data_IF_739083490732
#
_entry.id   IF_739083490732
#
_cell.length_a   1.000
_cell.length_b   1.000
_cell.length_c   1.000
_cell.angle_alpha   90.00
_cell.angle_beta   90.00
_cell.angle_gamma   90.00
#
_symmetry.space_group_name_H-M   'P 1'
#
loop_
_entity.id
_entity.type
_entity.pdbx_description
1 polymer ?
#
# COMPACT_ATOMS: atom_id res chain seq x y z
N UNK A 1 14.18 10.45 -3.69
CA UNK A 1 13.07 10.14 -3.24
C UNK A 1 12.41 11.25 -3.40
N UNK A 2 11.38 10.64 -4.68
CA UNK A 2 10.17 11.54 -4.82
C UNK A 2 9.41 11.95 -4.24
N UNK A 3 9.23 13.29 -3.48
CA UNK A 3 7.73 13.66 -2.80
C UNK A 3 6.79 12.90 -3.98
N UNK A 4 5.63 12.40 -2.70
CA UNK A 4 4.40 11.58 -3.26
C UNK A 4 3.44 13.32 -3.34
N UNK A 5 3.15 13.76 -3.93
CA UNK A 5 2.89 15.23 -4.22
C UNK A 5 0.93 15.06 -4.17
N UNK A 6 0.55 14.39 -3.36
CA UNK A 6 -0.88 14.42 -2.88
C UNK A 6 -1.68 15.87 -2.56
N UNK A 7 -2.13 16.70 -3.60
CA UNK A 7 -2.49 18.25 -3.85
C UNK A 7 -3.78 17.59 -2.84
N UNK A 8 -4.16 18.54 -2.45
CA UNK A 8 -5.43 18.84 -1.33
C UNK A 8 -7.08 19.04 -2.09
N UNK A 9 -6.75 18.68 -3.47
CA UNK A 9 -7.40 18.64 -4.19
C UNK A 9 -8.50 17.13 -4.79
N UNK A 10 -7.94 16.15 -3.99
CA UNK A 10 -8.76 14.65 -4.06
C UNK A 10 -9.85 14.55 -3.84
N UNK A 11 -10.25 15.57 -2.76
CA UNK A 11 -11.73 15.07 -2.05
C UNK A 11 -12.78 16.17 -3.30
N UNK A 12 -12.71 16.79 -4.73
CA UNK A 12 -13.13 17.44 -5.17
C UNK A 12 -12.45 17.38 -6.38
N UNK A 13 -13.81 17.09 -7.63
CA UNK A 13 -13.36 17.34 -9.21
C UNK A 13 -12.43 17.88 -10.03
N UNK A 14 -12.22 16.85 -10.42
CA UNK A 14 -10.56 17.33 -11.70
C UNK A 14 -10.77 18.76 -12.44
N UNK A 15 -9.88 20.37 -11.86
CA UNK A 15 -9.38 21.03 -12.75
C UNK A 15 -7.87 21.17 -12.66
N UNK A 16 -7.88 21.89 -14.09
CA UNK A 16 -6.04 21.86 -14.16
C UNK A 16 -5.48 23.00 -13.32
N UNK A 17 -4.08 22.53 -12.87
CA UNK A 17 -2.88 23.29 -12.45
C UNK A 17 -3.35 24.50 -13.13
N UNK A 18 -3.76 25.45 -11.89
CA UNK A 18 -4.19 27.06 -12.13
C UNK A 18 -3.36 27.35 -10.76
N UNK A 19 -2.66 28.53 -10.67
CA UNK A 19 -2.19 28.92 -9.59
C UNK A 19 -3.63 29.37 -8.32
N UNK A 20 -3.40 28.93 -7.42
CA UNK A 20 -4.10 29.22 -6.46
C UNK A 20 -4.26 30.62 -6.29
N UNK A 21 -5.71 31.19 -6.88
CA UNK A 21 -5.97 32.47 -6.17
C UNK A 21 -5.60 32.93 -5.00
N UNK A 22 -5.09 34.15 -4.99
CA UNK A 22 -4.36 35.17 -3.54
C UNK A 22 -5.23 35.13 -2.36
N UNK A 23 -6.76 34.61 -2.55
CA UNK A 23 -7.46 34.94 -1.21
C UNK A 23 -7.58 33.73 -0.84
N UNK A 24 -7.20 32.67 -1.20
CA UNK A 24 -7.52 31.12 -1.04
C UNK A 24 -5.91 30.90 -0.40
N UNK A 25 -4.97 31.19 -0.30
CA UNK A 25 -3.81 31.40 0.40
C UNK A 25 -3.67 32.22 1.42
N UNK A 26 -4.21 33.68 1.46
CA UNK A 26 -4.23 33.69 2.76
C UNK A 26 -5.18 33.03 3.87
N UNK A 27 -6.15 32.31 3.48
CA UNK A 27 -7.16 31.66 4.22
C UNK A 27 -6.28 30.30 5.23
N UNK A 28 -5.66 29.71 3.72
CA UNK A 28 -4.67 28.04 4.74
C UNK A 28 -3.36 28.99 5.60
N UNK A 29 -2.75 30.31 5.15
CA UNK A 29 -1.61 30.49 5.93
C UNK A 29 -2.43 31.13 7.17
N UNK A 30 -3.84 31.31 7.25
CA UNK A 30 -4.69 31.50 8.66
C UNK A 30 -4.62 30.44 9.52
N UNK A 31 -4.88 29.38 9.12
CA UNK A 31 -5.10 27.87 9.62
C UNK A 31 -3.80 27.90 9.83
N UNK A 32 -3.26 28.19 11.28
CA UNK A 32 -2.10 27.62 11.81
C UNK A 32 -2.18 26.38 12.29
N UNK A 33 -2.09 25.57 11.19
CA UNK A 33 -2.28 23.84 11.49
C UNK A 33 -0.82 23.25 10.94
N UNK A 34 -0.25 22.55 11.93
CA UNK A 34 1.02 21.72 11.40
C UNK A 34 0.98 21.13 10.06
N UNK A 35 -0.35 20.71 9.66
CA UNK A 35 0.12 19.42 8.55
C UNK A 35 -0.41 20.00 7.59
N UNK A 36 -0.41 21.64 7.45
CA UNK A 36 -0.63 22.37 6.05
C UNK A 36 0.77 22.49 5.75
N UNK A 37 1.41 22.53 4.99
CA UNK A 37 2.78 23.39 4.32
C UNK A 37 2.44 24.28 3.50
N UNK A 38 3.57 25.44 3.79
CA UNK A 38 3.23 26.91 3.33
C UNK A 38 2.78 26.95 1.89
N UNK A 39 2.73 25.92 1.04
CA UNK A 39 2.60 25.68 -0.27
C UNK A 39 1.16 25.01 -0.24
N UNK A 40 0.62 24.83 0.43
CA UNK A 40 -0.82 24.52 0.43
C UNK A 40 -1.06 23.12 0.36
N UNK A 41 0.20 22.19 0.66
CA UNK A 41 0.02 20.97 0.50
C UNK A 41 -0.15 20.09 1.70
N UNK A 42 -0.55 18.76 1.76
CA UNK A 42 -0.88 18.35 3.22
C UNK A 42 0.93 17.40 3.64
N UNK A 43 1.11 17.88 4.43
CA UNK A 43 2.49 17.02 5.77
C UNK A 43 1.96 15.75 6.16
N UNK A 44 2.38 14.71 5.34
CA UNK A 44 1.69 13.48 5.75
C UNK A 44 2.40 13.19 7.34
N UNK A 45 3.84 13.92 7.34
CA UNK A 45 4.47 13.23 8.39
C UNK A 45 4.10 14.64 9.88
N UNK A 46 2.72 14.88 9.43
CA UNK A 46 2.37 16.00 11.07
C UNK A 46 0.54 15.54 11.14
N UNK A 47 0.35 14.85 9.57
CA UNK A 47 -0.90 14.81 9.88
C UNK A 47 -1.68 13.93 10.79
N UNK A 48 -2.52 13.97 11.43
CA UNK A 48 -3.10 13.79 12.81
C UNK A 48 -3.65 12.37 11.92
N UNK A 49 -3.06 11.05 12.87
CA UNK A 49 -3.43 9.71 12.31
C UNK A 49 -4.75 9.12 12.70
N UNK A 50 -5.54 10.07 14.19
CA UNK A 50 -6.64 9.43 14.54
C UNK A 50 -7.85 9.02 13.61
N UNK A 51 -8.26 10.01 13.03
CA UNK A 51 -8.87 10.03 11.58
C UNK A 51 -9.35 8.87 11.13
N UNK A 52 -7.41 8.73 10.18
CA UNK A 52 -7.35 7.01 9.30
C UNK A 52 -7.71 5.97 10.05
N UNK A 53 -7.11 6.01 11.41
CA UNK A 53 -7.96 4.68 12.50
C UNK A 53 -9.02 5.05 12.45
N UNK A 54 -9.45 5.19 12.54
CA UNK A 54 -10.91 5.26 12.83
C UNK A 54 -11.81 4.67 11.67
N UNK A 55 -11.79 5.43 10.54
CA UNK A 55 -11.81 5.30 9.22
C UNK A 55 -11.70 4.13 8.87
N UNK A 56 -10.13 3.51 9.44
CA UNK A 56 -9.92 2.06 9.23
C UNK A 56 -10.99 0.79 9.92
N UNK A 57 -11.87 1.29 10.48
CA UNK A 57 -12.61 0.21 11.36
C UNK A 57 -14.07 0.63 10.67
N UNK A 58 -14.29 1.78 9.77
CA UNK A 58 -15.49 1.54 9.27
C UNK A 58 -16.01 -0.02 8.55
N UNK A 59 -17.58 0.02 8.37
CA UNK A 59 -18.25 -0.87 7.62
C UNK A 59 -18.10 -0.76 6.28
N UNK A 60 -18.19 0.75 5.64
CA UNK A 60 -18.07 1.53 4.47
C UNK A 60 -16.59 0.31 3.57
N UNK A 61 -16.66 -0.16 2.75
CA UNK A 61 -15.68 -0.37 2.26
C UNK A 61 -14.55 0.87 1.40
N UNK A 62 -15.17 1.73 1.11
CA UNK A 62 -14.74 2.94 0.62
C UNK A 62 -14.00 3.65 1.47
N UNK A 63 -14.71 4.28 3.23
CA UNK A 63 -13.67 4.35 4.11
C UNK A 63 -12.15 3.47 4.32
N UNK A 64 -13.02 2.02 4.82
CA UNK A 64 -11.58 1.31 5.16
C UNK A 64 -10.65 1.17 3.79
N UNK A 65 -10.93 1.43 2.86
CA UNK A 65 -10.20 1.12 1.71
C UNK A 65 -9.26 2.57 1.50
N UNK A 66 -9.75 3.75 1.47
CA UNK A 66 -9.29 4.65 1.97
C UNK A 66 -8.14 5.05 2.94
N UNK A 67 -8.67 4.80 4.32
CA UNK A 67 -7.62 4.76 5.58
C UNK A 67 -6.48 3.75 5.26
N UNK A 68 -6.64 2.45 4.62
CA UNK A 68 -5.53 2.09 4.36
C UNK A 68 -4.51 2.51 3.16
N UNK A 69 -5.00 3.14 2.15
CA UNK A 69 -3.93 3.77 1.32
C UNK A 69 -3.71 4.99 1.91
N UNK A 70 -4.32 6.06 2.67
CA UNK A 70 -3.86 6.96 3.56
C UNK A 70 -2.40 6.32 4.94
N UNK A 71 -2.70 5.38 5.39
CA UNK A 71 -1.63 4.51 6.18
C UNK A 71 -0.30 4.20 5.42
N UNK A 72 -0.95 3.96 3.85
CA UNK A 72 0.76 3.34 3.08
C UNK A 72 0.96 4.61 2.80
N UNK A 73 0.08 5.57 2.56
CA UNK A 73 1.28 7.20 2.28
C UNK A 73 1.61 8.04 3.50
N UNK A 74 1.25 8.10 4.85
CA UNK A 74 1.92 7.87 6.07
C UNK A 74 3.29 7.24 5.97
N UNK A 75 3.41 5.78 5.96
CA UNK A 75 4.57 5.05 6.11
C UNK A 75 5.72 5.92 4.64
N UNK A 76 5.13 5.81 3.47
CA UNK A 76 6.10 6.04 2.35
C UNK A 76 6.73 7.49 2.61
N UNK A 77 5.99 8.50 3.74
CA UNK A 77 6.73 9.65 3.97
C UNK A 77 7.38 10.00 5.56
N UNK A 78 7.62 8.67 6.20
CA UNK A 78 8.26 7.97 7.11
C UNK A 78 8.04 7.93 8.08
N UNK A 79 6.71 7.89 8.20
CA UNK A 79 5.70 7.21 9.85
C UNK A 79 5.92 5.73 9.57
N UNK A 80 7.04 5.44 10.26
CA UNK A 80 7.18 4.11 10.56
C UNK A 80 5.85 3.43 11.26
N UNK A 81 4.89 3.83 11.77
CA UNK A 81 3.71 3.56 12.72
C UNK A 81 2.59 3.36 11.74
N UNK A 82 2.44 3.92 10.74
CA UNK A 82 1.22 3.83 10.14
C UNK A 82 1.54 2.42 9.08
N UNK A 83 2.81 1.24 8.96
CA UNK A 83 3.09 0.37 8.99
C UNK A 83 2.87 -0.80 10.20
N UNK A 84 2.93 -0.41 10.95
CA UNK A 84 2.43 -1.27 12.59
C UNK A 84 0.94 -1.24 12.59
N UNK A 85 0.09 -0.04 11.95
CA UNK A 85 -1.28 -0.38 12.16
C UNK A 85 -1.72 -1.40 11.12
N UNK A 86 -0.96 -1.03 9.67
CA UNK A 86 -1.82 -1.73 8.62
C UNK A 86 -0.93 -3.58 9.29
N UNK A 87 0.20 -3.55 9.95
CA UNK A 87 -0.04 -5.04 10.19
C UNK A 87 -1.07 -5.34 11.28
N UNK A 88 -1.68 -4.59 12.20
CA UNK A 88 -2.71 -4.75 13.19
C UNK A 88 -3.71 -5.21 12.55
N UNK A 89 -4.29 -4.60 11.67
CA UNK A 89 -5.49 -4.02 10.73
C UNK A 89 -5.54 -6.04 9.73
N UNK A 90 -4.48 -6.41 9.29
CA UNK A 90 -4.14 -7.36 8.90
C UNK A 90 -4.25 -8.54 9.72
N UNK A 91 -3.93 -8.39 11.04
CA UNK A 91 -4.50 -10.20 12.03
C UNK A 91 -6.04 -9.76 12.72
N UNK A 92 -6.48 -8.68 12.49
CA UNK A 92 -7.79 -8.22 13.07
C UNK A 92 -8.60 -8.79 12.02
N UNK A 93 -8.41 -8.75 10.57
CA UNK A 93 -9.00 -8.82 9.47
C UNK A 93 -8.86 -10.55 8.25
N UNK A 94 -7.81 -11.20 9.25
CA UNK A 94 -7.46 -12.53 9.11
C UNK A 94 -8.37 -13.58 8.47
N UNK A 95 -9.94 -13.45 8.78
CA UNK A 95 -11.03 -14.26 8.42
C UNK A 95 -11.66 -13.31 7.22
N UNK A 96 -11.46 -12.30 6.69
CA UNK A 96 -12.24 -11.28 5.89
C UNK A 96 -11.06 -11.29 4.39
N UNK A 97 -11.46 -11.91 3.57
CA UNK A 97 -11.08 -12.01 2.46
C UNK A 97 -10.75 -10.84 1.75
N UNK A 98 -12.10 -10.02 1.70
CA UNK A 98 -12.16 -8.80 1.21
C UNK A 98 -11.11 -7.78 1.72
N UNK A 99 -11.49 -7.63 2.79
CA UNK A 99 -10.51 -6.86 3.85
C UNK A 99 -9.72 -6.63 3.19
N UNK A 100 -8.96 -8.24 3.39
CA UNK A 100 -7.64 -8.68 3.53
C UNK A 100 -6.96 -8.41 2.47
N UNK A 101 -7.71 -8.40 1.22
CA UNK A 101 -6.66 -7.95 -0.49
C UNK A 101 -6.56 -6.82 0.07
N UNK A 102 -7.66 -5.46 0.41
CA UNK A 102 -7.36 -3.85 0.59
C UNK A 102 -6.15 -3.59 1.14
N UNK A 103 -6.28 -5.01 2.66
CA UNK A 103 -4.46 -4.36 3.40
C UNK A 103 -3.59 -4.71 2.46
N UNK A 104 -3.68 -6.09 1.98
CA UNK A 104 -2.48 -6.38 0.95
C UNK A 104 -1.64 -5.15 0.04
N UNK A 105 -3.20 -4.93 -0.82
CA UNK A 105 -2.59 -3.86 -1.57
C UNK A 105 -1.88 -2.62 -0.94
N UNK A 106 -2.18 -2.28 0.27
CA UNK A 106 -1.84 -1.23 0.73
C UNK A 106 -0.44 -1.37 1.82
N UNK A 107 -0.29 -3.11 1.75
CA UNK A 107 1.23 -3.35 2.56
C UNK A 107 2.18 -3.44 1.31
N UNK A 108 1.54 -3.67 -0.02
CA UNK A 108 2.36 -3.58 -1.08
C UNK A 108 3.33 -2.43 -1.11
N UNK A 109 3.05 -0.95 -0.54
CA UNK A 109 4.09 0.62 -0.53
C UNK A 109 4.94 -0.09 1.07
N UNK A 110 4.72 -0.84 1.90
CA UNK A 110 5.66 -0.49 2.69
C UNK A 110 6.72 -1.95 2.60
N UNK A 111 7.72 -1.59 1.90
CA UNK A 111 8.90 -2.62 1.41
C UNK A 111 9.76 -2.78 2.51
N UNK A 112 9.71 -3.82 3.31
CA UNK A 112 10.00 -4.36 4.35
C UNK A 112 10.50 -5.54 4.56
N UNK A 113 11.11 -6.60 4.77
CA UNK A 113 11.13 -8.31 4.98
C UNK A 113 9.82 -8.55 5.42
N UNK A 114 9.12 -7.74 6.74
CA UNK A 114 8.03 -8.37 7.29
C UNK A 114 6.97 -8.60 6.58
N UNK A 115 6.79 -7.34 5.65
CA UNK A 115 5.88 -7.54 4.70
C UNK A 115 6.37 -8.43 3.60
N UNK A 116 7.30 -8.77 3.25
CA UNK A 116 7.81 -9.99 2.04
C UNK A 116 7.60 -11.32 2.78
N UNK A 117 7.42 -11.27 3.60
CA UNK A 117 7.04 -12.34 4.70
C UNK A 117 5.66 -12.72 4.39
N UNK A 118 5.14 -11.99 5.05
CA UNK A 118 3.56 -12.47 5.47
C UNK A 118 3.25 -12.24 3.81
N UNK A 119 3.37 -11.51 3.07
CA UNK A 119 2.92 -11.82 1.53
C UNK A 119 3.42 -13.18 0.62
N UNK A 120 4.19 -13.53 1.07
CA UNK A 120 4.81 -15.12 0.77
C UNK A 120 4.36 -16.12 1.34
N UNK A 121 3.93 -15.84 3.16
CA UNK A 121 3.00 -16.75 3.87
C UNK A 121 1.71 -17.05 3.17
N UNK A 122 1.07 -15.94 2.71
CA UNK A 122 -0.24 -15.75 1.85
C UNK A 122 -0.01 -16.53 0.94
N UNK A 123 -0.11 -16.34 0.07
CA UNK A 123 0.72 -17.48 -1.06
C UNK A 123 0.71 -18.92 -1.14
N UNK A 124 1.35 -19.15 0.43
CA UNK A 124 2.06 -20.69 1.31
C UNK A 124 0.66 -20.98 1.70
N UNK A 125 -0.15 -20.16 2.44
CA UNK A 125 -1.61 -20.95 2.96
C UNK A 125 -2.51 -20.83 1.73
N UNK A 126 -2.42 -19.94 0.76
CA UNK A 126 -3.72 -19.52 -0.26
C UNK A 126 -3.45 -21.29 -1.01
N UNK A 127 -4.79 -21.86 -1.05
CA UNK A 127 -4.58 -23.00 -2.48
C UNK A 127 -5.07 -22.14 -3.58
N UNK A 128 -4.22 -22.78 -4.51
CA UNK A 128 -4.53 -22.24 -6.42
C UNK A 128 -6.08 -22.79 -6.47
N UNK A 129 -6.95 -21.81 -6.76
CA UNK A 129 -8.57 -22.05 -7.39
C UNK A 129 -8.88 -21.00 -8.00
N UNK A 130 -9.73 -21.25 -9.07
CA UNK A 130 -10.27 -19.98 -9.90
C UNK A 130 -10.72 -19.20 -8.85
N UNK A 131 -11.69 -19.38 -7.64
CA UNK A 131 -11.92 -18.31 -6.80
C UNK A 131 -10.53 -17.75 -6.10
N UNK A 132 -9.22 -18.08 -5.72
CA UNK A 132 -8.27 -17.45 -5.31
C UNK A 132 -7.12 -16.86 -6.40
N UNK A 133 -7.68 -17.31 -7.74
CA UNK A 133 -6.52 -16.30 -8.41
C UNK A 133 -6.32 -14.83 -8.42
N UNK A 134 -7.26 -14.24 -8.48
CA UNK A 134 -7.19 -13.06 -8.20
C UNK A 134 -6.57 -12.27 -6.81
N UNK A 135 -7.15 -12.92 -5.76
CA UNK A 135 -6.35 -12.74 -4.60
C UNK A 135 -4.27 -13.25 -4.91
N UNK A 136 -4.63 -14.12 -5.39
CA UNK A 136 -2.99 -14.43 -5.51
C UNK A 136 -2.09 -13.12 -6.30
N UNK A 137 -2.83 -13.11 -8.13
CA UNK A 137 -2.25 -12.07 -8.70
C UNK A 137 -2.55 -10.97 -8.00
N UNK A 138 -3.08 -10.34 -6.85
CA UNK A 138 -2.94 -9.23 -6.41
C UNK A 138 -1.43 -9.29 -5.58
N UNK A 139 -1.31 -10.16 -4.66
CA UNK A 139 -0.04 -10.44 -4.00
C UNK A 139 1.27 -10.33 -5.47
N UNK A 140 0.92 -11.41 -5.74
CA UNK A 140 2.29 -11.15 -7.14
C UNK A 140 2.72 -10.15 -7.67
N UNK A 141 1.37 -9.17 -7.79
CA UNK A 141 1.28 -7.85 -8.01
C UNK A 141 2.03 -6.88 -7.36
N UNK A 142 2.14 -6.54 -5.85
CA UNK A 142 3.00 -6.32 -5.22
C UNK A 142 4.22 -6.10 -4.91
N UNK A 143 4.69 -8.15 -4.89
CA UNK A 143 5.81 -8.31 -4.65
C UNK A 143 6.64 -8.27 -5.77
N UNK A 144 6.32 -7.88 -7.58
CA UNK A 144 7.40 -7.52 -8.15
C UNK A 144 7.93 -6.15 -7.96
N UNK A 145 7.02 -5.36 -7.19
CA UNK A 145 7.66 -3.88 -6.88
C UNK A 145 8.38 -3.84 -5.78
N UNK A 146 8.93 -4.97 -4.67
CA UNK A 146 9.76 -4.96 -3.71
C UNK A 146 11.63 -4.92 -4.24
N UNK A 147 11.87 -4.62 -3.48
CA UNK A 147 13.73 -5.08 -3.53
C UNK A 147 14.00 -6.08 -3.76
N UNK A 148 14.90 -6.74 -4.62
CA UNK A 148 15.52 -8.31 -5.04
C UNK A 148 15.80 -9.05 -3.84
N UNK A 149 16.66 -8.13 -2.85
CA UNK A 149 17.37 -9.26 -2.05
C UNK A 149 16.28 -9.09 -0.60
N UNK A 150 14.79 -8.66 -1.22
CA UNK A 150 13.93 -9.11 0.30
C UNK A 150 12.88 -10.03 0.01
N UNK A 151 13.05 -10.74 -1.72
CA UNK A 151 11.83 -11.53 -2.42
C UNK A 151 12.25 -12.29 -3.01
N UNK A 152 14.11 -12.68 -3.43
CA UNK A 152 14.53 -13.73 -4.04
C UNK A 152 14.42 -15.25 -3.51
N UNK A 153 14.74 -15.30 -2.11
CA UNK A 153 14.35 -16.63 -1.53
C UNK A 153 12.93 -17.24 -1.20
N UNK A 154 11.84 -15.99 -1.09
CA UNK A 154 10.85 -16.38 -1.55
C UNK A 154 10.21 -17.40 -2.66
N UNK A 155 10.72 -16.20 -3.78
CA UNK A 155 10.50 -16.57 -4.87
C UNK A 155 11.17 -18.16 -5.42
N UNK A 156 12.42 -18.51 -4.84
CA UNK A 156 13.27 -19.17 -5.02
C UNK A 156 11.95 -20.88 -4.22
N UNK A 157 11.80 -20.30 -3.37
CA UNK A 157 11.14 -21.36 -2.65
C UNK A 157 9.93 -21.71 -3.30
N UNK A 158 8.97 -20.90 -4.08
CA UNK A 158 8.33 -21.14 -4.60
C UNK A 158 8.18 -21.84 -5.96
N UNK A 159 9.60 -21.44 -6.20
CA UNK A 159 9.80 -22.04 -7.66
C UNK A 159 10.27 -23.45 -6.99
N UNK A 160 10.43 -24.14 -5.95
CA UNK A 160 11.30 -25.56 -5.91
C UNK A 160 9.63 -26.01 -5.03
N UNK A 161 8.53 -25.40 -4.79
CA UNK A 161 7.36 -26.27 -4.21
C UNK A 161 6.41 -26.98 -5.90
N UNK A 162 6.27 -28.22 -5.47
CA UNK A 162 5.76 -29.03 -6.22
C UNK A 162 3.85 -28.31 -6.42
N UNK A 163 3.63 -28.21 -5.87
CA UNK A 163 2.03 -27.63 -5.53
C UNK A 163 1.83 -26.56 -6.25
N UNK A 164 3.16 -25.97 -7.30
CA UNK A 164 2.50 -25.11 -7.89
C UNK A 164 2.60 -25.67 -9.66
N UNK A 165 1.51 -25.56 -10.59
CA UNK A 165 1.67 -25.98 -11.95
C UNK A 165 3.12 -24.88 -12.68
N UNK A 166 3.35 -25.39 -13.78
CA UNK A 166 4.46 -25.38 -14.23
C UNK A 166 3.95 -23.45 -14.77
N UNK A 167 3.01 -23.37 -15.48
CA UNK A 167 2.07 -21.65 -15.63
C UNK A 167 2.76 -21.03 -14.49
N UNK A 168 2.13 -21.40 -13.39
CA UNK A 168 2.69 -20.44 -12.40
C UNK A 168 3.77 -20.22 -12.05
N UNK A 169 4.56 -21.16 -12.10
CA UNK A 169 6.20 -21.43 -11.83
C UNK A 169 6.79 -20.29 -12.51
N UNK A 170 6.61 -20.26 -14.15
CA UNK A 170 6.65 -19.50 -15.13
C UNK A 170 6.47 -17.92 -14.91
N UNK A 171 5.16 -17.32 -14.41
CA UNK A 171 5.16 -16.49 -13.50
C UNK A 171 6.00 -16.06 -12.66
N UNK A 172 6.08 -16.75 -11.75
CA UNK A 172 7.17 -16.50 -10.69
C UNK A 172 8.53 -16.05 -10.79
N UNK A 173 9.03 -16.81 -12.22
CA UNK A 173 10.34 -16.29 -12.95
C UNK A 173 10.48 -15.05 -13.62
N UNK A 174 9.29 -14.72 -14.45
CA UNK A 174 8.84 -13.95 -15.11
C UNK A 174 8.93 -12.17 -14.11
N UNK A 175 8.54 -12.71 -12.95
CA UNK A 175 8.41 -11.55 -11.84
C UNK A 175 10.13 -11.51 -11.21
N UNK A 176 10.36 -12.57 -11.02
CA UNK A 176 11.81 -12.77 -10.43
C UNK A 176 13.23 -11.65 -11.61
N UNK A 177 12.87 -12.37 -12.82
CA UNK A 177 13.91 -11.54 -13.77
C UNK A 177 13.22 -10.37 -14.11
N UNK A 178 12.09 -10.11 -13.72
CA UNK A 178 11.64 -8.56 -13.85
C UNK A 178 12.53 -7.25 -12.74
N UNK A 179 12.14 -7.99 -11.75
CA UNK A 179 13.00 -7.49 -10.19
C UNK A 179 14.61 -7.42 -10.58
N UNK A 180 15.37 -8.57 -11.10
CA UNK A 180 16.59 -8.34 -11.50
C UNK A 180 17.31 -7.61 -12.31
N UNK A 181 16.73 -7.44 -13.35
CA UNK A 181 17.13 -6.50 -14.16
C UNK A 181 16.37 -4.95 -14.13
N UNK A 182 15.56 -4.62 -13.03
CA UNK A 182 15.71 -3.39 -12.83
C UNK A 182 16.23 -2.19 -13.12
N UNK A 183 17.97 -2.20 -13.18
CA UNK A 183 18.66 -1.73 -12.80
C UNK A 183 19.91 -2.42 -14.00
#
# INVERSE_FOLDING_TARGET
MDNVKLCVHFFLSPKREEALPRKEKDILSSLNVPWITKDGYLDLTKLPIDSTLRQSLSNEEGDFRSACNMLASMYSAGRTEAAVFLYGLYILHRNDRTRKELIIEALGHVKTAETADLLFRELNQTESSNSTRAYIDTILKNLRYFPLHLVEDGFDGLLNDSRWSYRMKQKFREILDRIRYRY
#
